data_IF_422151024386
#
_entry.id   IF_422151024386
#
_cell.length_a   1.000
_cell.length_b   1.000
_cell.length_c   1.000
_cell.angle_alpha   90.00
_cell.angle_beta   90.00
_cell.angle_gamma   90.00
#
_symmetry.space_group_name_H-M   'P 1'
#
loop_
_entity.id
_entity.type
_entity.pdbx_description
1 polymer ?
#
# COMPACT_ATOMS: atom_id res chain seq x y z
N UNK A 1 -44.14 49.21 21.51
CA UNK A 1 -44.07 50.60 21.68
C UNK A 1 -42.52 49.97 22.44
N UNK A 2 -41.33 49.96 22.16
CA UNK A 2 -40.09 50.15 23.30
C UNK A 2 -39.83 50.98 23.53
N UNK A 3 -38.90 51.82 24.31
CA UNK A 3 -37.39 51.48 24.29
C UNK A 3 -36.20 51.12 25.65
N UNK A 4 -35.14 51.05 24.57
CA UNK A 4 -33.53 51.07 24.79
C UNK A 4 -33.27 51.02 26.66
N UNK A 5 -32.50 49.83 26.93
CA UNK A 5 -30.94 50.10 26.68
C UNK A 5 -30.20 50.84 28.22
N UNK A 6 -29.14 49.77 28.17
CA UNK A 6 -28.56 50.27 29.61
C UNK A 6 -27.36 49.13 29.89
N UNK A 7 -26.29 50.18 29.75
CA UNK A 7 -24.77 49.67 30.34
C UNK A 7 -23.36 50.94 29.96
N UNK A 8 -23.12 51.90 30.47
CA UNK A 8 -22.40 51.43 31.20
C UNK A 8 -20.52 51.80 30.84
N UNK A 9 -20.11 53.18 30.88
CA UNK A 9 -18.95 53.94 31.27
C UNK A 9 -17.94 53.35 30.75
N UNK A 10 -16.82 54.14 30.18
CA UNK A 10 -15.31 54.46 29.53
C UNK A 10 -14.85 54.95 30.45
N UNK A 11 -13.65 55.25 31.29
CA UNK A 11 -12.90 56.07 31.45
C UNK A 11 -11.16 55.83 31.39
N UNK A 12 -10.28 55.97 31.24
CA UNK A 12 -9.65 57.58 30.62
C UNK A 12 -8.70 57.32 29.93
N UNK A 13 -8.20 58.83 29.48
CA UNK A 13 -6.77 59.15 28.54
C UNK A 13 -5.60 58.97 29.17
N UNK A 14 -4.76 58.50 28.11
CA UNK A 14 -3.41 60.09 28.33
C UNK A 14 -2.47 59.33 27.14
N UNK A 15 -1.87 60.75 26.75
CA UNK A 15 -0.53 60.46 25.41
C UNK A 15 0.70 60.23 25.87
N UNK A 16 1.36 60.09 24.24
CA UNK A 16 2.60 60.59 23.95
C UNK A 16 3.48 61.40 24.65
N UNK A 17 5.11 61.67 24.94
CA UNK A 17 5.73 62.11 23.41
C UNK A 17 7.46 61.38 23.08
N UNK A 18 7.23 61.54 21.92
CA UNK A 18 8.71 62.34 20.75
C UNK A 18 10.40 61.84 21.26
N UNK A 19 10.58 61.08 20.48
CA UNK A 19 11.97 61.50 19.28
C UNK A 19 13.31 61.97 20.28
N UNK A 20 14.34 61.49 19.93
CA UNK A 20 15.50 62.49 19.46
C UNK A 20 16.15 61.29 19.06
N UNK A 21 17.28 62.34 17.72
CA UNK A 21 19.09 61.79 17.22
C UNK A 21 20.11 61.34 17.55
N UNK A 22 20.63 60.57 17.10
CA UNK A 22 22.10 60.55 16.75
C UNK A 22 23.41 61.43 17.46
N UNK A 23 24.24 60.73 17.86
CA UNK A 23 25.46 61.28 18.04
C UNK A 23 26.68 60.54 18.73
N UNK A 24 27.46 59.73 17.75
CA UNK A 24 29.17 60.12 18.23
C UNK A 24 29.88 58.60 19.16
N UNK A 25 30.60 57.83 18.38
CA UNK A 25 31.82 56.94 18.67
C UNK A 25 32.29 56.33 20.00
N UNK A 26 32.99 55.64 20.27
CA UNK A 26 34.02 55.35 21.17
C UNK A 26 33.56 54.65 22.43
N UNK A 27 34.23 53.58 22.68
CA UNK A 27 35.58 52.61 23.03
C UNK A 27 35.28 51.84 24.11
N UNK A 28 35.43 50.44 24.06
CA UNK A 28 36.40 49.39 25.24
C UNK A 28 34.74 49.31 25.89
N UNK A 29 35.18 47.52 26.08
CA UNK A 29 35.80 46.44 26.59
C UNK A 29 35.16 45.17 26.36
N UNK A 30 35.71 44.43 26.02
CA UNK A 30 36.03 42.90 26.18
C UNK A 30 35.18 41.67 26.49
N UNK A 31 34.87 41.31 25.50
CA UNK A 31 35.75 40.06 25.29
C UNK A 31 35.21 38.49 26.21
N UNK A 32 33.89 38.02 26.35
CA UNK A 32 33.74 36.75 26.62
C UNK A 32 32.54 35.53 26.10
N UNK A 33 31.47 36.12 25.26
CA UNK A 33 30.32 35.29 25.54
C UNK A 33 30.64 34.94 23.70
N UNK A 34 31.37 34.67 22.78
CA UNK A 34 30.87 33.74 21.78
C UNK A 34 31.27 32.57 21.10
N UNK A 35 31.94 31.60 22.23
CA UNK A 35 32.47 30.81 22.28
C UNK A 35 31.28 29.66 22.52
N UNK A 36 30.42 30.01 23.65
CA UNK A 36 29.50 29.11 23.91
C UNK A 36 27.96 28.67 22.95
N UNK A 37 27.78 29.67 22.33
CA UNK A 37 26.92 29.44 20.89
C UNK A 37 27.69 28.71 19.76
N UNK A 38 28.98 28.67 19.42
CA UNK A 38 29.06 27.53 18.78
C UNK A 38 29.01 26.36 18.38
N UNK A 39 29.79 26.09 19.63
CA UNK A 39 30.19 24.57 20.55
C UNK A 39 28.27 23.90 20.96
N UNK A 40 27.51 24.26 21.31
CA UNK A 40 25.98 23.97 21.15
C UNK A 40 25.28 23.82 19.52
N UNK A 41 25.65 24.65 18.78
CA UNK A 41 25.17 24.05 17.46
C UNK A 41 26.54 23.09 16.98
N UNK A 42 27.15 22.56 16.99
CA UNK A 42 28.29 21.55 16.35
C UNK A 42 28.00 20.35 16.88
N UNK A 43 27.14 20.10 18.61
CA UNK A 43 26.98 19.14 19.33
C UNK A 43 25.51 18.90 18.97
N UNK A 44 24.81 19.69 18.41
CA UNK A 44 23.42 19.35 17.88
C UNK A 44 23.02 18.93 16.48
N UNK A 45 23.89 19.41 15.64
CA UNK A 45 24.16 18.99 14.24
C UNK A 45 24.68 17.56 14.59
N UNK A 46 25.31 17.12 15.08
CA UNK A 46 26.47 15.67 15.25
C UNK A 46 25.75 14.84 15.61
N UNK A 47 24.94 15.03 16.47
CA UNK A 47 23.43 13.97 17.49
C UNK A 47 22.29 14.18 16.31
N UNK A 48 21.82 14.94 15.65
CA UNK A 48 20.77 14.75 14.81
C UNK A 48 21.24 14.04 13.40
N UNK A 49 22.44 14.64 12.78
CA UNK A 49 23.00 13.62 11.54
C UNK A 49 23.55 12.30 12.12
N UNK A 50 23.78 11.78 13.50
CA UNK A 50 24.27 10.36 13.40
C UNK A 50 22.89 9.94 14.21
N UNK A 51 21.57 10.45 14.45
CA UNK A 51 20.28 10.01 14.73
C UNK A 51 19.80 9.66 13.39
N UNK A 52 19.83 10.33 12.60
CA UNK A 52 19.31 9.93 11.12
C UNK A 52 20.16 9.23 10.35
N UNK A 53 21.21 8.88 10.56
CA UNK A 53 22.11 7.87 9.90
C UNK A 53 22.04 6.39 10.14
N UNK A 54 21.74 6.67 11.55
CA UNK A 54 21.08 5.25 11.95
C UNK A 54 20.16 4.50 12.01
N UNK A 55 18.83 5.14 10.93
CA UNK A 55 17.25 5.07 11.33
C UNK A 55 17.15 4.14 10.14
N UNK A 56 17.60 3.63 8.81
CA UNK A 56 17.24 3.43 7.61
C UNK A 56 18.04 1.71 7.66
N UNK A 57 18.77 1.64 7.99
CA UNK A 57 19.39 0.35 8.53
C UNK A 57 18.58 -0.29 9.58
N UNK A 58 18.24 0.37 10.26
CA UNK A 58 17.21 -0.56 11.98
C UNK A 58 16.28 -0.48 10.77
N UNK A 59 15.28 0.09 10.37
CA UNK A 59 14.12 0.37 10.05
C UNK A 59 14.06 -0.93 8.89
N UNK A 60 15.13 -1.58 8.32
CA UNK A 60 15.37 -2.13 7.21
C UNK A 60 15.48 -3.83 7.64
N UNK A 61 16.50 -3.63 8.73
CA UNK A 61 16.41 -4.63 9.59
C UNK A 61 15.13 -5.35 10.65
N UNK A 62 14.15 -4.56 10.77
CA UNK A 62 13.31 -4.74 11.87
C UNK A 62 12.12 -5.59 10.56
N UNK A 63 12.00 -4.50 9.06
CA UNK A 63 11.46 -5.33 8.35
C UNK A 63 11.61 -6.46 8.10
N UNK A 64 13.21 -6.78 7.64
CA UNK A 64 13.62 -8.07 7.13
C UNK A 64 13.97 -8.88 8.29
N UNK A 65 13.97 -9.09 9.86
CA UNK A 65 13.97 -9.61 10.54
C UNK A 65 13.21 -10.03 11.30
N UNK A 66 11.58 -9.10 11.52
CA UNK A 66 10.47 -9.48 12.61
C UNK A 66 9.67 -10.10 12.27
N UNK A 67 9.39 -10.31 10.76
CA UNK A 67 8.08 -10.81 10.25
C UNK A 67 8.55 -12.86 10.51
N UNK A 68 7.45 -13.14 10.86
CA UNK A 68 8.30 -14.67 11.11
C UNK A 68 8.05 -15.31 9.76
N UNK A 69 7.42 -14.64 8.27
CA UNK A 69 7.86 -15.25 6.95
C UNK A 69 9.25 -15.47 7.01
N UNK A 70 10.04 -14.16 7.05
CA UNK A 70 11.66 -13.89 6.72
C UNK A 70 12.47 -15.08 7.25
N UNK A 71 11.95 -15.78 7.76
CA UNK A 71 12.55 -17.14 8.14
C UNK A 71 13.01 -18.10 6.67
N UNK A 72 12.15 -17.79 5.56
CA UNK A 72 12.31 -18.36 4.73
C UNK A 72 13.70 -17.31 3.74
N UNK A 73 13.83 -16.24 3.51
CA UNK A 73 14.41 -15.24 3.36
C UNK A 73 16.07 -16.10 2.76
N UNK A 74 16.66 -17.22 3.77
CA UNK A 74 18.09 -17.52 2.90
C UNK A 74 17.83 -18.77 1.64
N UNK A 75 16.46 -18.68 1.25
CA UNK A 75 16.31 -20.17 0.65
C UNK A 75 16.23 -19.55 -0.77
N UNK A 76 16.34 -18.00 -0.85
CA UNK A 76 16.57 -17.85 -1.97
C UNK A 76 18.33 -17.58 -2.66
N UNK A 77 19.24 -17.24 -1.87
CA UNK A 77 20.67 -17.28 -2.69
C UNK A 77 20.81 -19.02 -2.57
N UNK A 78 20.34 -19.69 -1.23
CA UNK A 78 20.62 -20.94 -1.36
C UNK A 78 20.03 -21.52 -3.02
N UNK A 79 18.82 -21.34 -3.29
CA UNK A 79 18.46 -22.16 -4.48
C UNK A 79 19.92 -21.16 -5.34
N UNK A 80 20.06 -20.19 -5.83
CA UNK A 80 21.63 -19.62 -6.79
C UNK A 80 22.11 -20.71 -6.34
N UNK A 81 22.37 -20.99 -5.35
CA UNK A 81 23.89 -21.42 -4.76
C UNK A 81 23.72 -23.02 -5.60
N UNK A 82 22.63 -23.73 -5.17
CA UNK A 82 21.99 -25.14 -6.02
C UNK A 82 21.71 -25.12 -7.06
N UNK A 83 21.43 -24.47 -7.72
CA UNK A 83 21.62 -23.82 -9.19
C UNK A 83 23.00 -24.20 -9.83
N UNK A 84 24.32 -23.67 -9.22
CA UNK A 84 25.44 -23.47 -9.95
C UNK A 84 26.50 -25.20 -9.23
N UNK A 85 25.97 -25.69 -8.19
CA UNK A 85 26.41 -26.87 -7.27
C UNK A 85 25.78 -27.98 -8.20
N UNK A 86 24.97 -28.42 -8.15
CA UNK A 86 23.86 -29.49 -7.83
C UNK A 86 23.24 -29.92 -9.26
N UNK A 87 22.91 -28.98 -10.13
CA UNK A 87 21.86 -29.33 -11.61
C UNK A 87 20.40 -29.92 -11.39
N UNK A 88 19.92 -30.10 -10.04
CA UNK A 88 18.28 -30.40 -9.52
C UNK A 88 17.72 -29.59 -9.70
N UNK A 89 16.84 -29.63 -10.99
CA UNK A 89 16.17 -28.51 -11.38
C UNK A 89 14.75 -28.34 -9.93
N UNK A 90 14.14 -29.57 -9.86
CA UNK A 90 13.22 -29.68 -9.06
C UNK A 90 13.49 -28.77 -7.32
N UNK A 91 14.71 -29.11 -6.98
CA UNK A 91 14.92 -28.30 -5.29
C UNK A 91 15.31 -27.16 -5.53
N UNK A 92 16.26 -26.32 -6.98
CA UNK A 92 16.34 -25.45 -7.22
C UNK A 92 14.76 -24.20 -7.44
N UNK A 93 13.61 -25.24 -8.34
CA UNK A 93 12.45 -24.16 -8.55
C UNK A 93 11.94 -24.38 -6.92
N UNK A 94 12.01 -25.39 -6.15
CA UNK A 94 11.49 -25.42 -5.15
C UNK A 94 11.67 -24.29 -3.51
N UNK A 95 13.24 -24.45 -3.44
CA UNK A 95 14.16 -23.24 -3.09
C UNK A 95 14.20 -22.09 -3.01
N UNK A 96 14.03 -21.88 -4.65
CA UNK A 96 13.06 -20.11 -5.17
C UNK A 96 11.71 -20.02 -4.78
N UNK A 97 10.65 -21.04 -5.13
CA UNK A 97 9.74 -20.80 -4.57
C UNK A 97 9.16 -20.08 -2.73
N UNK A 98 10.64 -21.14 -2.53
CA UNK A 98 10.20 -20.69 -0.93
C UNK A 98 11.04 -19.06 -0.49
N UNK A 99 12.30 -18.93 -1.29
CA UNK A 99 12.24 -17.58 -1.21
C UNK A 99 12.17 -16.43 -1.32
N UNK A 100 10.97 -16.61 -2.90
CA UNK A 100 10.08 -15.52 -3.63
C UNK A 100 9.15 -15.52 -2.57
N UNK A 101 8.45 -16.01 -1.40
CA UNK A 101 7.41 -15.76 -0.67
C UNK A 101 7.68 -14.76 0.80
N UNK A 102 8.81 -15.04 0.89
CA UNK A 102 9.03 -13.28 1.98
C UNK A 102 9.13 -12.48 1.26
N UNK A 103 10.03 -12.43 0.02
CA UNK A 103 10.22 -10.98 -0.52
C UNK A 103 8.74 -10.45 -1.52
N UNK A 104 7.95 -11.21 -1.63
CA UNK A 104 6.19 -11.37 -1.76
C UNK A 104 6.01 -10.55 -0.89
N UNK A 105 5.64 -10.81 0.10
CA UNK A 105 5.32 -10.44 0.99
C UNK A 105 5.52 -8.90 1.41
N UNK A 106 7.13 -8.84 1.92
CA UNK A 106 7.49 -7.81 1.99
C UNK A 106 7.68 -6.33 0.91
N UNK A 107 7.56 -6.72 -0.28
CA UNK A 107 7.33 -5.83 -1.28
C UNK A 107 5.88 -5.34 -1.17
N UNK A 108 4.67 -6.16 -1.14
CA UNK A 108 3.46 -5.85 -0.70
C UNK A 108 2.86 -4.96 0.70
N UNK A 109 3.97 -5.23 2.23
CA UNK A 109 3.92 -3.91 3.19
C UNK A 109 4.60 -2.57 2.76
N UNK A 110 5.74 -2.93 1.89
CA UNK A 110 6.35 -1.77 1.24
C UNK A 110 5.51 -0.75 0.80
N UNK A 111 5.22 -1.54 -0.48
CA UNK A 111 3.77 -0.99 -1.30
C UNK A 111 2.79 -0.18 0.07
N UNK A 112 2.58 -1.04 0.48
CA UNK A 112 0.95 -0.94 1.65
C UNK A 112 1.87 0.98 2.53
N UNK A 113 3.12 0.47 3.30
CA UNK A 113 3.82 1.81 3.77
C UNK A 113 3.97 3.17 3.18
N UNK A 114 4.09 2.83 1.83
CA UNK A 114 4.42 3.64 0.73
C UNK A 114 3.24 4.69 0.25
N UNK A 115 1.39 3.88 0.13
CA UNK A 115 0.84 4.19 -0.16
C UNK A 115 0.00 5.37 0.69
N UNK A 116 0.06 4.51 2.07
CA UNK A 116 -0.14 5.76 2.98
C UNK A 116 0.37 7.09 3.15
N UNK A 117 1.57 7.43 2.85
CA UNK A 117 2.18 8.35 2.58
C UNK A 117 2.14 9.40 1.13
N UNK A 118 1.65 8.63 0.56
CA UNK A 118 1.63 9.07 -1.07
C UNK A 118 -0.03 9.99 -1.43
N UNK A 119 -1.01 9.84 -0.25
CA UNK A 119 -1.94 10.31 -0.51
C UNK A 119 -2.77 9.26 -1.11
N UNK A 120 -4.43 9.11 -0.79
CA UNK A 120 -5.17 8.47 -1.82
C UNK A 120 -5.26 8.25 -2.89
N UNK A 121 -5.13 9.15 -4.08
CA UNK A 121 -5.04 8.26 -5.35
C UNK A 121 -4.37 7.63 -5.81
N UNK A 122 -2.70 8.85 -4.99
CA UNK A 122 -1.32 7.67 -5.89
C UNK A 122 -1.34 6.33 -4.93
N UNK A 123 -1.43 6.29 -3.51
CA UNK A 123 -1.42 5.12 -2.55
C UNK A 123 -2.37 3.99 -3.52
N UNK A 124 -3.62 4.63 -4.18
CA UNK A 124 -4.61 3.40 -4.43
C UNK A 124 -3.63 2.87 -5.47
N UNK A 125 -3.36 3.98 -6.64
CA UNK A 125 -2.28 3.42 -7.78
C UNK A 125 -1.33 2.33 -7.62
N UNK A 126 -0.44 2.76 -6.70
CA UNK A 126 0.61 2.05 -6.10
C UNK A 126 0.57 0.57 -5.72
N UNK A 127 -1.01 0.51 -4.97
CA UNK A 127 -1.23 -0.57 -4.27
C UNK A 127 -2.06 -1.89 -5.56
N UNK A 128 -2.51 -1.06 -6.24
CA UNK A 128 -3.08 -1.71 -7.40
C UNK A 128 -1.98 -2.78 -8.08
N UNK A 129 -0.79 -1.33 -8.28
CA UNK A 129 0.53 -2.18 -9.11
C UNK A 129 1.39 -2.84 -8.37
N UNK A 130 1.81 -2.02 -7.61
CA UNK A 130 3.01 -3.29 -6.89
C UNK A 130 2.72 -4.06 -5.64
N UNK A 131 1.30 -4.03 -5.07
CA UNK A 131 0.50 -4.81 -4.36
C UNK A 131 0.41 -6.71 -5.07
N UNK A 132 0.10 -6.39 -6.80
CA UNK A 132 0.23 -7.57 -7.75
C UNK A 132 1.60 -8.12 -8.13
N UNK A 133 2.66 -6.83 -7.96
CA UNK A 133 3.90 -6.97 -8.91
C UNK A 133 4.27 -8.45 -8.91
N UNK A 134 4.76 -9.08 -7.93
CA UNK A 134 5.18 -10.40 -7.93
C UNK A 134 4.51 -10.93 -8.89
N UNK A 135 3.13 -11.38 -8.73
CA UNK A 135 2.75 -12.23 -10.25
C UNK A 135 2.85 -11.35 -11.11
N UNK A 136 2.90 -10.29 -11.30
CA UNK A 136 3.14 -10.15 -12.62
C UNK A 136 4.74 -9.83 -13.30
N UNK A 137 5.58 -10.29 -12.54
CA UNK A 137 6.89 -10.09 -12.90
C UNK A 137 7.06 -11.42 -12.93
N UNK A 138 6.32 -12.53 -12.20
CA UNK A 138 6.68 -13.79 -12.77
C UNK A 138 6.21 -14.52 -14.22
N UNK A 139 4.93 -13.87 -14.20
CA UNK A 139 3.93 -14.08 -15.47
C UNK A 139 4.72 -13.54 -16.94
N UNK A 140 5.00 -12.31 -16.75
CA UNK A 140 6.24 -11.77 -18.19
C UNK A 140 7.24 -12.51 -17.48
N UNK A 141 7.89 -12.73 -17.48
CA UNK A 141 9.21 -13.59 -17.02
C UNK A 141 8.90 -15.18 -17.89
N UNK A 142 7.42 -15.95 -17.30
CA UNK A 142 6.97 -17.26 -17.96
C UNK A 142 6.66 -16.55 -19.60
N UNK A 143 5.81 -15.83 -19.54
CA UNK A 143 5.44 -15.14 -21.16
C UNK A 143 6.81 -14.84 -21.93
N UNK A 144 7.94 -14.46 -21.11
CA UNK A 144 8.86 -14.42 -22.13
C UNK A 144 9.38 -15.79 -22.74
N UNK A 145 9.36 -16.49 -21.95
CA UNK A 145 10.32 -17.98 -21.95
C UNK A 145 8.88 -18.67 -22.73
N UNK A 146 8.26 -18.53 -23.10
CA UNK A 146 6.88 -18.88 -24.28
C UNK A 146 6.35 -20.30 -22.89
N UNK A 147 6.22 -19.96 -21.75
CA UNK A 147 5.15 -20.41 -20.72
C UNK A 147 3.92 -20.21 -20.69
N UNK A 148 3.02 -20.09 -21.99
CA UNK A 148 1.58 -19.40 -21.78
C UNK A 148 0.74 -19.87 -20.93
N UNK A 149 1.14 -21.92 -20.76
CA UNK A 149 0.03 -22.30 -20.32
C UNK A 149 0.28 -22.18 -18.40
N UNK A 150 1.65 -22.04 -18.13
CA UNK A 150 1.73 -21.52 -16.77
C UNK A 150 1.33 -20.35 -16.27
N UNK A 151 1.57 -19.40 -17.14
CA UNK A 151 0.71 -17.80 -16.90
C UNK A 151 -0.76 -18.18 -16.59
N UNK A 152 -1.34 -18.86 -17.46
CA UNK A 152 -2.80 -19.24 -17.59
C UNK A 152 -3.62 -19.98 -16.44
N UNK A 153 -3.08 -20.69 -15.70
CA UNK A 153 -2.78 -21.93 -14.86
C UNK A 153 -2.49 -20.87 -13.43
N UNK A 154 -1.64 -20.18 -13.21
CA UNK A 154 -1.31 -19.46 -12.22
C UNK A 154 -2.32 -18.25 -12.28
N UNK A 155 -2.70 -17.29 -13.27
CA UNK A 155 -3.93 -16.58 -12.88
C UNK A 155 -4.96 -17.19 -12.80
N UNK A 156 -5.13 -17.85 -13.29
CA UNK A 156 -6.65 -18.81 -12.73
C UNK A 156 -6.71 -19.25 -11.47
N UNK A 157 -5.21 -20.06 -10.81
CA UNK A 157 -4.82 -20.20 -9.57
C UNK A 157 -4.70 -18.98 -8.63
N UNK A 158 -4.98 -18.10 -8.48
CA UNK A 158 -4.47 -16.89 -8.20
C UNK A 158 -6.07 -16.15 -7.47
N UNK A 159 -6.74 -16.00 -8.88
CA UNK A 159 -8.11 -15.92 -8.44
C UNK A 159 -8.68 -16.94 -7.66
N UNK A 160 -8.92 -18.10 -7.82
CA UNK A 160 -9.34 -19.42 -7.40
C UNK A 160 -9.09 -19.00 -6.04
N UNK A 161 -7.56 -18.76 -5.55
CA UNK A 161 -7.04 -19.03 -4.19
C UNK A 161 -7.34 -18.00 -3.38
N UNK A 162 -7.27 -16.41 -3.58
CA UNK A 162 -8.13 -15.50 -2.83
C UNK A 162 -9.31 -15.83 -2.71
N UNK A 163 -10.41 -15.90 -3.80
CA UNK A 163 -12.04 -16.52 -3.73
C UNK A 163 -12.03 -17.51 -2.03
N UNK A 164 -11.62 -19.00 -2.58
CA UNK A 164 -11.71 -20.14 -1.63
C UNK A 164 -10.77 -20.26 -0.77
N UNK A 165 -9.22 -20.08 -1.14
CA UNK A 165 -8.88 -20.77 0.18
C UNK A 165 -8.40 -19.82 0.98
N UNK A 166 -7.91 -18.36 0.61
CA UNK A 166 -7.41 -17.29 1.70
C UNK A 166 -9.08 -16.80 2.30
N UNK A 167 -10.11 -16.43 1.50
CA UNK A 167 -11.60 -16.31 2.17
C UNK A 167 -12.27 -17.58 3.09
N UNK A 168 -11.67 -19.03 2.70
CA UNK A 168 -11.74 -20.21 3.32
C UNK A 168 -11.37 -20.09 4.70
N UNK A 169 -10.02 -19.56 5.02
CA UNK A 169 -9.32 -20.19 6.00
C UNK A 169 -9.37 -18.17 6.85
N UNK A 170 -9.97 -17.23 6.37
CA UNK A 170 -10.07 -16.09 7.09
C UNK A 170 -11.97 -16.42 7.88
N UNK A 171 -12.75 -16.78 7.14
CA UNK A 171 -13.45 -17.46 7.76
C UNK A 171 -13.44 -18.24 8.82
N UNK A 172 -12.83 -19.66 8.89
CA UNK A 172 -12.72 -20.85 9.05
C UNK A 172 -11.62 -20.27 11.04
N UNK A 173 -10.84 -19.47 10.58
CA UNK A 173 -9.82 -19.25 11.27
C UNK A 173 -10.45 -17.88 12.13
N UNK A 174 -11.47 -16.94 11.89
CA UNK A 174 -12.45 -15.83 12.59
C UNK A 174 -13.02 -17.01 12.80
N UNK A 175 -13.93 -17.66 12.73
CA UNK A 175 -15.22 -18.35 13.30
C UNK A 175 -14.52 -19.51 14.71
N UNK A 176 -13.56 -20.12 14.20
CA UNK A 176 -12.85 -20.08 15.95
C UNK A 176 -12.69 -19.48 16.50
N UNK A 177 -12.05 -18.22 16.59
CA UNK A 177 -11.39 -17.38 17.48
C UNK A 177 -12.66 -16.62 17.99
N UNK A 178 -13.84 -15.69 17.31
CA UNK A 178 -15.19 -15.31 17.42
C UNK A 178 -16.17 -16.39 17.46
N UNK A 179 -16.07 -17.53 17.53
CA UNK A 179 -17.18 -18.11 18.10
C UNK A 179 -18.15 -18.40 18.50
N UNK A 180 -18.37 -16.83 19.02
CA UNK A 180 -19.60 -16.16 19.53
C UNK A 180 -20.33 -14.79 19.39
N UNK A 181 -19.23 -14.59 18.10
CA UNK A 181 -19.95 -13.37 17.06
C UNK A 181 -20.13 -13.18 15.90
N UNK A 182 -21.25 -13.04 15.49
CA UNK A 182 -21.60 -12.72 14.10
C UNK A 182 -20.61 -11.91 13.08
N UNK A 183 -19.85 -12.63 12.38
CA UNK A 183 -19.03 -11.53 11.67
C UNK A 183 -19.69 -10.69 10.64
N UNK A 184 -19.87 -9.39 10.21
CA UNK A 184 -20.49 -8.40 9.84
C UNK A 184 -19.81 -7.88 8.66
N UNK A 185 -19.71 -7.78 7.42
CA UNK A 185 -19.63 -7.17 6.27
C UNK A 185 -20.57 -6.28 5.52
N UNK A 186 -20.10 -5.32 4.95
CA UNK A 186 -20.66 -4.48 4.32
C UNK A 186 -21.29 -4.86 3.01
N UNK A 187 -22.65 -5.06 2.84
CA UNK A 187 -22.95 -5.29 2.23
C UNK A 187 -23.16 -4.97 0.80
N UNK A 188 -22.68 -3.43 0.11
CA UNK A 188 -22.95 -2.60 -0.92
C UNK A 188 -21.72 -2.76 -1.04
N UNK A 189 -20.46 -2.64 -0.04
CA UNK A 189 -18.83 -3.40 -0.97
C UNK A 189 -18.52 -4.49 -1.20
N UNK A 190 -19.73 -5.54 -0.78
CA UNK A 190 -19.25 -6.77 -0.88
C UNK A 190 -19.92 -7.39 -2.68
N UNK A 191 -20.92 -6.87 -2.48
CA UNK A 191 -21.58 -7.26 -4.07
C UNK A 191 -21.29 -6.33 -4.65
N UNK A 192 -20.47 -4.92 -4.71
CA UNK A 192 -19.38 -4.50 -5.97
C UNK A 192 -18.68 -5.15 -6.30
N UNK A 193 -17.75 -5.73 -5.26
CA UNK A 193 -17.02 -6.84 -5.41
C UNK A 193 -16.52 -8.43 -6.00
N UNK A 194 -18.20 -8.39 -5.58
CA UNK A 194 -18.89 -9.66 -5.96
C UNK A 194 -19.20 -9.94 -7.45
N UNK A 195 -19.57 -8.94 -7.78
CA UNK A 195 -20.06 -8.21 -9.25
C UNK A 195 -18.53 -8.41 -10.37
N UNK A 196 -17.88 -7.73 -9.39
CA UNK A 196 -16.21 -7.36 -10.44
C UNK A 196 -15.93 -8.83 -10.55
N UNK A 197 -15.75 -9.75 -9.78
CA UNK A 197 -15.35 -10.45 -9.92
C UNK A 197 -15.81 -11.86 -10.95
N UNK A 198 -16.81 -11.72 -11.03
CA UNK A 198 -18.06 -12.42 -11.56
C UNK A 198 -17.65 -11.94 -12.91
N UNK A 199 -18.04 -10.80 -13.33
CA UNK A 199 -17.69 -10.27 -14.06
C UNK A 199 -16.29 -10.72 -14.91
N UNK A 200 -14.98 -10.44 -14.22
CA UNK A 200 -13.72 -11.34 -14.52
C UNK A 200 -13.63 -12.69 -14.91
N UNK A 201 -14.67 -13.66 -14.13
CA UNK A 201 -14.15 -14.53 -14.23
C UNK A 201 -15.22 -15.24 -15.82
N UNK A 202 -16.22 -14.47 -16.36
CA UNK A 202 -17.13 -14.27 -17.03
C UNK A 202 -15.87 -13.87 -18.27
N UNK A 203 -15.84 -12.99 -18.42
CA UNK A 203 -14.40 -12.37 -18.98
C UNK A 203 -12.70 -13.78 -19.44
N UNK A 204 -12.74 -14.62 -18.52
CA UNK A 204 -11.62 -15.60 -19.26
C UNK A 204 -12.66 -16.75 -19.42
N UNK A 205 -13.44 -16.73 -19.18
CA UNK A 205 -14.25 -18.27 -19.44
C UNK A 205 -14.52 -18.48 -20.91
N UNK A 206 -15.65 -16.91 -21.34
CA UNK A 206 -15.43 -17.04 -22.71
C UNK A 206 -14.67 -17.54 -23.86
N UNK A 207 -13.69 -17.07 -24.07
CA UNK A 207 -12.69 -17.28 -24.64
C UNK A 207 -12.12 -19.23 -24.42
N UNK A 208 -12.09 -19.48 -22.62
CA UNK A 208 -11.35 -20.72 -22.81
C UNK A 208 -12.80 -21.54 -23.34
N UNK A 209 -14.27 -21.42 -23.35
CA UNK A 209 -15.28 -22.27 -23.66
C UNK A 209 -15.11 -22.32 -25.13
N UNK A 210 -14.76 -21.69 -25.88
CA UNK A 210 -14.76 -21.41 -26.78
C UNK A 210 -13.50 -22.06 -27.61
N UNK A 211 -12.46 -22.36 -26.96
CA UNK A 211 -10.96 -23.34 -27.11
C UNK A 211 -11.16 -24.66 -26.91
N UNK A 212 -12.22 -24.94 -26.22
CA UNK A 212 -12.62 -26.52 -25.77
C UNK A 212 -13.84 -27.00 -26.00
N UNK A 213 -14.82 -25.81 -27.09
CA UNK A 213 -16.09 -26.41 -27.71
C UNK A 213 -15.52 -27.36 -29.35
N UNK A 214 -14.00 -26.01 -29.85
CA UNK A 214 -13.88 -25.91 -30.98
C UNK A 214 -14.88 -25.55 -31.77
N UNK A 215 -15.82 -24.52 -31.65
CA UNK A 215 -16.49 -24.14 -32.15
C UNK A 215 -16.35 -22.99 -33.64
N UNK A 216 -14.82 -22.80 -33.92
CA UNK A 216 -13.79 -21.82 -34.47
C UNK A 216 -14.71 -22.37 -35.89
N UNK A 217 -15.09 -20.89 -36.55
CA UNK A 217 -14.79 -21.25 -38.03
C UNK A 217 -13.36 -21.17 -39.00
N UNK A 218 -12.39 -19.98 -37.53
CA UNK A 218 -10.77 -20.12 -38.12
C UNK A 218 -10.15 -20.40 -36.95
N UNK A 219 -9.87 -21.57 -36.81
CA UNK A 219 -9.36 -22.42 -35.85
C UNK A 219 -7.79 -21.56 -35.05
N UNK A 220 -8.05 -21.02 -33.61
CA UNK A 220 -6.86 -20.00 -33.30
C UNK A 220 -7.15 -19.10 -33.71
N UNK A 221 -8.14 -18.39 -34.81
CA UNK A 221 -7.57 -16.88 -34.82
C UNK A 221 -8.73 -15.99 -34.24
N UNK A 222 -9.75 -16.92 -34.09
CA UNK A 222 -10.88 -16.08 -33.43
C UNK A 222 -10.91 -16.27 -31.64
N UNK A 223 -10.35 -17.32 -31.39
CA UNK A 223 -9.71 -17.40 -29.77
C UNK A 223 -8.85 -16.09 -29.17
N UNK A 224 -7.56 -16.07 -29.89
CA UNK A 224 -7.25 -14.85 -29.99
C UNK A 224 -7.69 -13.54 -29.77
N UNK A 225 -8.35 -13.25 -30.79
CA UNK A 225 -9.22 -11.85 -31.68
C UNK A 225 -10.38 -11.72 -30.44
N UNK A 226 -11.05 -12.91 -29.97
CA UNK A 226 -11.88 -12.48 -28.65
C UNK A 226 -10.67 -12.39 -27.39
N UNK A 227 -10.09 -13.16 -26.93
CA UNK A 227 -9.12 -13.04 -25.70
C UNK A 227 -8.87 -11.59 -25.87
N UNK A 228 -8.10 -10.41 -27.04
CA UNK A 228 -7.56 -9.32 -26.87
C UNK A 228 -9.14 -8.67 -26.64
N UNK A 229 -10.05 -8.52 -27.42
CA UNK A 229 -11.21 -7.98 -27.24
C UNK A 229 -11.58 -8.26 -25.69
N UNK A 230 -11.82 -9.17 -24.99
CA UNK A 230 -12.34 -9.56 -23.82
C UNK A 230 -11.03 -8.85 -22.53
N UNK A 231 -9.84 -8.99 -22.57
CA UNK A 231 -8.81 -8.19 -22.18
C UNK A 231 -8.91 -6.62 -22.42
N UNK A 232 -9.56 -5.67 -23.21
CA UNK A 232 -9.71 -4.83 -23.38
C UNK A 232 -11.14 -4.05 -22.85
N UNK A 233 -11.88 -5.08 -22.67
CA UNK A 233 -13.05 -4.44 -21.96
C UNK A 233 -13.03 -4.61 -20.41
N UNK A 234 -11.85 -5.64 -20.35
CA UNK A 234 -11.47 -5.84 -18.86
C UNK A 234 -10.87 -4.63 -18.32
N UNK A 235 -9.32 -3.94 -18.91
CA UNK A 235 -9.10 -2.99 -19.02
C UNK A 235 -9.99 -2.11 -18.15
N UNK A 236 -10.41 -1.51 -19.44
CA UNK A 236 -11.49 -0.57 -19.49
C UNK A 236 -12.49 -0.37 -18.11
N UNK A 237 -12.86 -1.68 -17.57
CA UNK A 237 -13.47 -1.95 -16.50
C UNK A 237 -13.04 -1.79 -15.16
N UNK A 238 -11.96 -2.39 -15.26
CA UNK A 238 -10.56 -2.16 -13.86
C UNK A 238 -10.30 -0.54 -13.63
N UNK A 239 -9.96 0.12 -15.00
CA UNK A 239 -10.00 1.58 -15.04
C UNK A 239 -10.91 1.92 -14.38
N UNK A 240 -12.00 1.96 -15.18
CA UNK A 240 -13.03 2.79 -14.58
C UNK A 240 -13.51 2.88 -13.22
N UNK A 241 -13.46 1.49 -12.89
CA UNK A 241 -13.59 1.15 -10.87
C UNK A 241 -12.37 1.81 -10.04
N UNK A 242 -11.37 1.77 -10.42
CA UNK A 242 -10.25 2.50 -9.96
C UNK A 242 -10.58 3.50 -10.35
N UNK A 243 -10.84 4.59 -11.02
CA UNK A 243 -11.17 5.97 -11.08
C UNK A 243 -12.62 6.14 -10.44
N UNK A 244 -13.66 5.63 -10.44
CA UNK A 244 -14.95 5.61 -8.77
C UNK A 244 -14.12 5.30 -7.84
N UNK A 245 -13.24 3.93 -7.34
CA UNK A 245 -12.78 4.43 -6.17
C UNK A 245 -12.12 4.91 -5.89
N UNK A 246 -11.36 5.78 -6.33
CA UNK A 246 -10.27 6.88 -5.98
C UNK A 246 -10.97 8.23 -5.72
N UNK A 247 -12.05 8.27 -6.10
CA UNK A 247 -12.72 9.50 -6.18
C UNK A 247 -13.92 9.45 -5.39
N UNK A 248 -14.43 8.25 -5.11
CA UNK A 248 -15.42 7.93 -4.14
C UNK A 248 -14.85 8.11 -2.98
N UNK A 249 -14.04 7.49 -2.28
CA UNK A 249 -12.70 7.14 -1.16
C UNK A 249 -12.97 8.88 0.17
N UNK A 250 -13.12 9.78 -0.89
CA UNK A 250 -13.37 11.24 -0.12
C UNK A 250 -14.56 11.28 0.87
N UNK A 251 -15.56 10.11 1.11
CA UNK A 251 -16.78 10.86 1.88
C UNK A 251 -16.89 9.22 2.89
N UNK A 252 -15.74 8.59 2.80
CA UNK A 252 -16.19 6.82 3.18
C UNK A 252 -15.08 6.88 4.60
N UNK A 253 -13.73 7.63 5.00
CA UNK A 253 -13.15 7.38 5.54
C UNK A 253 -13.32 8.75 6.73
N UNK A 254 -14.96 8.60 7.56
CA UNK A 254 -14.84 8.81 9.13
C UNK A 254 -14.92 7.49 9.54
N UNK A 255 -14.12 7.32 10.53
CA UNK A 255 -13.34 6.15 11.42
C UNK A 255 -15.18 6.03 12.21
N UNK A 256 -15.07 4.59 11.82
CA UNK A 256 -16.38 4.28 12.52
C UNK A 256 -16.48 3.72 14.03
N UNK A 257 -15.51 4.34 14.66
CA UNK A 257 -14.52 4.44 16.30
C UNK A 257 -15.22 5.09 16.81
N UNK A 258 -16.10 6.95 16.59
CA UNK A 258 -17.10 7.51 17.16
C UNK A 258 -18.43 7.46 17.98
N UNK A 259 -19.05 6.06 17.86
CA UNK A 259 -20.11 5.97 18.19
C UNK A 259 -20.32 5.20 19.71
N UNK A 260 -19.21 4.53 19.81
CA UNK A 260 -19.30 3.37 21.06
C UNK A 260 -18.46 4.20 22.16
N UNK A 261 -18.44 5.87 21.76
CA UNK A 261 -17.73 6.60 23.27
C UNK A 261 -18.89 7.43 23.84
N UNK A 262 -19.69 7.51 23.52
CA UNK A 262 -20.83 8.19 23.71
C UNK A 262 -22.04 7.87 23.94
N UNK A 263 -21.97 6.60 24.82
CA UNK A 263 -23.61 5.83 25.10
C UNK A 263 -22.99 5.42 26.41
N UNK A 264 -21.87 6.39 27.29
CA UNK A 264 -21.16 5.71 28.80
C UNK A 264 -21.13 6.59 29.51
N UNK A 265 -21.77 7.67 29.24
CA UNK A 265 -22.02 8.94 30.15
C UNK A 265 -23.05 8.82 31.19
#
# INVERSE_FOLDING_TARGET
MGPIEEKVDLESDEEIPFSSSSIRRKVHMFGFETASMSAHADVVNTWVFKRIRMSPLRSIYIVLIKAKINVLLPFGPLAILLHYVTQKHGWVFFLSLLGITPLAERLGYATEQLAFYTGPIVGGLLNATFGNATEMIISIYALKSGMIRVVQQSLLGSILSNMLLVLGCAFFTGGIVHHRKVQVFNKAIALVNSGLLLMAVMGIMFPAVLHFTRSEIHFGKSELSLSRFSSCIMLVAYGSYLFFQLKSQHDLYNPVDEVYSFSSI
#
